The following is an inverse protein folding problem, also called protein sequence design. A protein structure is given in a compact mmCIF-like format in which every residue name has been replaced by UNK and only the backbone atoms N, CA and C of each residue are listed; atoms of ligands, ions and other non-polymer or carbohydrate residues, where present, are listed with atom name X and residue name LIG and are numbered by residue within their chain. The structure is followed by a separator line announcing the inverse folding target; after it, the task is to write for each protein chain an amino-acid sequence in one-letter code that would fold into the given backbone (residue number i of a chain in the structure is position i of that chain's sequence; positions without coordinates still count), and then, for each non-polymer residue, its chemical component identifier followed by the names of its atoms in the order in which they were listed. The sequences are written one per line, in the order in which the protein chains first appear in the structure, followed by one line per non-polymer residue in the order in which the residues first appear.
data_IF_907723818234
#
_entry.id   IF_907723818234
#
_cell.length_a   1.000
_cell.length_b   1.000
_cell.length_c   1.000
_cell.angle_alpha   90.00
_cell.angle_beta   90.00
_cell.angle_gamma   90.00
#
_symmetry.space_group_name_H-M   'P 1'
#
loop_
_entity.id
_entity.type
_entity.pdbx_description
1 polymer ?
#
# COMPACT_ATOMS: atom_id res chain seq x y z
N UNK A 1 -8.39 -11.10 -24.34
CA UNK A 1 -9.75 -9.64 -24.16
C UNK A 1 -10.03 -9.57 -25.41
N UNK A 2 -11.59 -9.87 -25.33
CA UNK A 2 -12.57 -9.55 -26.74
C UNK A 2 -13.00 -8.02 -26.45
N UNK A 3 -12.03 -7.59 -26.65
CA UNK A 3 -12.23 -5.52 -27.14
C UNK A 3 -11.77 -4.90 -28.54
N UNK A 4 -12.52 -4.04 -28.78
CA UNK A 4 -12.64 -3.51 -30.39
C UNK A 4 -11.15 -2.62 -30.18
N UNK A 5 -10.58 -3.65 -30.70
CA UNK A 5 -8.91 -3.08 -30.71
C UNK A 5 -8.75 -2.87 -31.93
N UNK A 6 -9.54 -2.68 -32.92
CA UNK A 6 -10.05 -1.89 -34.45
C UNK A 6 -10.22 -0.51 -34.27
N UNK A 7 -10.63 0.11 -33.39
CA UNK A 7 -11.37 0.83 -32.93
C UNK A 7 -10.20 2.14 -31.96
N UNK A 8 -9.96 3.27 -31.71
CA UNK A 8 -9.30 4.25 -30.88
C UNK A 8 -10.25 4.22 -29.13
N UNK A 9 -9.03 3.81 -28.36
CA UNK A 9 -9.55 3.53 -27.25
C UNK A 9 -10.72 4.97 -26.85
N UNK A 10 -10.74 6.24 -27.58
CA UNK A 10 -11.76 7.03 -27.23
C UNK A 10 -13.02 6.74 -27.60
N UNK A 11 -12.91 5.53 -28.89
CA UNK A 11 -13.99 5.43 -29.43
C UNK A 11 -14.66 4.37 -29.03
N UNK A 12 -14.15 3.66 -27.98
CA UNK A 12 -14.89 2.28 -27.14
C UNK A 12 -16.19 2.46 -27.19
N UNK A 13 -17.06 1.30 -27.65
CA UNK A 13 -18.14 0.86 -26.93
C UNK A 13 -18.10 -0.26 -26.73
N UNK A 14 -18.25 -0.73 -25.43
CA UNK A 14 -18.38 -2.28 -25.49
C UNK A 14 -18.92 -2.57 -24.12
N UNK A 15 -19.30 -3.65 -23.57
CA UNK A 15 -20.31 -3.84 -22.26
C UNK A 15 -19.23 -3.99 -21.53
N UNK A 16 -18.20 -4.35 -21.29
CA UNK A 16 -16.93 -4.23 -20.51
C UNK A 16 -16.69 -3.22 -20.04
N UNK A 17 -16.90 -1.76 -20.50
CA UNK A 17 -16.56 -0.44 -20.03
C UNK A 17 -17.20 -0.60 -18.56
N UNK A 18 -16.67 -0.06 -17.86
CA UNK A 18 -16.53 0.28 -16.50
C UNK A 18 -16.29 1.80 -15.92
N UNK A 19 -16.83 2.65 -15.53
CA UNK A 19 -16.63 4.05 -14.77
C UNK A 19 -15.70 3.76 -13.80
N UNK A 20 -15.22 4.09 -13.86
CA UNK A 20 -13.38 4.06 -12.06
C UNK A 20 -13.59 5.61 -12.16
N UNK A 21 -13.23 6.25 -10.56
CA UNK A 21 -12.22 7.29 -10.24
C UNK A 21 -11.04 7.04 -10.55
N UNK A 22 -10.82 8.17 -11.36
CA UNK A 22 -8.88 7.88 -12.34
C UNK A 22 -8.45 9.56 -12.21
N UNK A 23 -7.42 9.93 -12.21
CA UNK A 23 -6.38 10.85 -12.73
C UNK A 23 -6.67 11.05 -13.65
N UNK A 24 -6.45 12.36 -13.68
CA UNK A 24 -6.47 13.66 -14.94
C UNK A 24 -5.47 12.80 -15.99
N UNK A 25 -4.89 12.20 -17.04
CA UNK A 25 -4.31 11.72 -18.01
C UNK A 25 -4.39 12.20 -18.75
N UNK A 26 -2.89 12.21 -19.66
CA UNK A 26 -2.16 12.89 -21.08
C UNK A 26 -2.96 12.13 -21.95
N UNK A 27 -3.32 11.07 -21.66
CA UNK A 27 -3.30 9.86 -22.25
C UNK A 27 -4.89 9.43 -22.11
N UNK A 28 -5.32 8.57 -23.58
CA UNK A 28 -6.86 8.00 -22.79
C UNK A 28 -6.60 6.99 -22.51
N UNK A 29 -7.76 6.98 -21.62
CA UNK A 29 -7.43 6.10 -20.10
C UNK A 29 -9.03 5.12 -20.30
N UNK A 30 -9.03 3.70 -20.62
CA UNK A 30 -10.29 3.10 -20.24
C UNK A 30 -10.32 2.22 -19.32
N UNK A 31 -11.64 2.02 -18.64
CA UNK A 31 -11.20 1.28 -18.06
C UNK A 31 -12.63 0.09 -18.09
N UNK A 32 -11.77 -1.68 -18.17
CA UNK A 32 -12.66 -2.63 -18.47
C UNK A 32 -12.81 -3.68 -17.54
N UNK A 33 -14.14 -4.75 -17.53
CA UNK A 33 -14.21 -5.86 -16.44
C UNK A 33 -13.94 -6.67 -16.97
N UNK A 34 -13.14 -7.47 -16.48
CA UNK A 34 -13.50 -8.96 -16.73
C UNK A 34 -13.25 -9.68 -15.72
N UNK A 35 -14.47 -10.77 -15.43
CA UNK A 35 -14.59 -11.56 -14.28
C UNK A 35 -15.01 -10.79 -13.15
N UNK A 36 -14.44 -11.19 -12.20
CA UNK A 36 -13.69 -10.22 -10.69
C UNK A 36 -13.38 -8.85 -11.11
N UNK A 37 -12.52 -8.64 -11.91
CA UNK A 37 -11.41 -8.04 -11.92
C UNK A 37 -11.86 -6.34 -12.73
N UNK A 38 -10.86 -5.82 -12.77
CA UNK A 38 -11.08 -4.43 -13.42
C UNK A 38 -9.51 -4.17 -14.14
N UNK A 39 -9.19 -3.51 -15.31
CA UNK A 39 -8.35 -3.23 -16.10
C UNK A 39 -8.26 -2.03 -16.48
N UNK A 40 -7.09 -1.05 -16.14
CA UNK A 40 -6.78 -0.02 -17.06
C UNK A 40 -6.02 0.12 -18.56
N UNK A 41 -6.99 0.21 -19.16
CA UNK A 41 -5.99 0.49 -20.89
C UNK A 41 -5.90 1.71 -21.22
N UNK A 42 -4.51 1.72 -21.76
CA UNK A 42 -3.90 3.37 -22.12
C UNK A 42 -3.43 3.38 -23.21
N UNK A 43 -4.04 4.28 -23.70
CA UNK A 43 -3.59 4.80 -25.38
C UNK A 43 -2.24 5.34 -25.37
N UNK A 44 -1.45 5.18 -26.06
CA UNK A 44 -0.16 5.75 -26.43
C UNK A 44 0.92 5.02 -27.87
N UNK A 45 1.96 5.69 -27.97
CA UNK A 45 2.94 5.69 -28.65
C UNK A 45 3.52 4.04 -28.61
N UNK A 46 3.93 2.92 -29.30
CA UNK A 46 4.09 1.41 -29.32
C UNK A 46 5.54 1.75 -28.65
N UNK A 47 6.66 2.62 -28.83
CA UNK A 47 7.85 2.11 -27.49
C UNK A 47 7.38 2.67 -26.49
N UNK A 48 6.77 4.03 -26.31
CA UNK A 48 6.24 4.28 -25.08
C UNK A 48 5.70 3.59 -24.03
N UNK A 49 4.72 2.67 -24.47
CA UNK A 49 3.85 1.53 -24.09
C UNK A 49 5.00 0.50 -23.77
N UNK A 50 6.16 -0.31 -24.51
CA UNK A 50 6.50 -0.92 -24.08
C UNK A 50 7.69 -0.46 -23.36
N UNK A 51 8.36 0.53 -22.97
CA UNK A 51 9.04 1.01 -21.81
C UNK A 51 8.65 1.09 -20.67
N UNK A 52 7.28 1.33 -20.60
CA UNK A 52 6.34 1.47 -19.47
C UNK A 52 5.86 0.19 -19.14
N UNK A 53 5.47 -1.19 -19.59
CA UNK A 53 5.46 -2.14 -19.31
C UNK A 53 6.60 -2.53 -18.35
N UNK A 54 7.95 -2.67 -19.00
CA UNK A 54 9.42 -2.98 -18.55
C UNK A 54 9.41 -2.33 -17.45
N UNK A 55 9.24 -1.11 -17.32
CA UNK A 55 9.67 -0.61 -15.71
C UNK A 55 8.62 -0.63 -14.80
N UNK A 56 7.43 -1.08 -15.24
CA UNK A 56 6.34 -1.16 -14.30
C UNK A 56 6.13 -2.76 -13.87
N UNK A 57 6.98 -3.47 -14.53
CA UNK A 57 7.19 -5.09 -14.95
C UNK A 57 8.73 -5.15 -13.66
N UNK A 58 9.55 -4.39 -13.23
CA UNK A 58 10.73 -3.68 -12.59
C UNK A 58 10.17 -3.54 -11.58
N UNK A 59 9.39 -2.59 -11.23
CA UNK A 59 8.97 -2.03 -10.08
C UNK A 59 8.45 -3.38 -9.22
N UNK A 60 7.80 -3.95 -10.09
CA UNK A 60 7.27 -5.23 -9.19
C UNK A 60 8.05 -6.27 -8.73
N UNK A 61 9.23 -6.52 -9.57
CA UNK A 61 10.44 -7.10 -9.18
C UNK A 61 10.96 -6.96 -7.80
N UNK A 62 11.37 -5.60 -8.01
CA UNK A 62 11.23 -4.78 -6.63
C UNK A 62 10.98 -4.47 -5.96
N UNK A 63 9.63 -5.25 -5.58
CA UNK A 63 8.55 -5.37 -4.66
C UNK A 63 8.22 -3.49 -4.39
N UNK A 64 8.05 -3.02 -5.25
CA UNK A 64 7.80 -1.33 -5.30
C UNK A 64 6.44 -1.27 -5.29
N UNK A 65 5.60 -0.40 -4.36
CA UNK A 65 3.81 -0.17 -4.13
C UNK A 65 3.58 0.49 -5.61
N UNK A 66 3.45 -0.21 -7.32
CA UNK A 66 3.42 0.31 -8.61
C UNK A 66 1.72 -0.47 -9.35
N UNK A 67 0.98 0.02 -10.37
CA UNK A 67 -0.28 -0.72 -10.59
C UNK A 67 0.51 -1.89 -11.34
N UNK A 68 -0.30 -3.41 -11.76
CA UNK A 68 0.54 -4.48 -11.74
C UNK A 68 0.04 -4.05 -13.35
N UNK A 69 1.29 -4.56 -13.97
CA UNK A 69 1.55 -4.33 -15.76
C UNK A 69 0.92 -5.94 -16.05
N UNK A 70 0.00 -6.05 -17.08
CA UNK A 70 -0.38 -7.08 -17.71
C UNK A 70 0.15 -7.45 -19.14
N UNK A 71 -0.09 -6.52 -20.28
CA UNK A 71 0.48 -6.66 -21.42
C UNK A 71 0.66 -5.03 -21.61
N UNK A 72 1.09 -5.53 -23.48
CA UNK A 72 0.75 -4.36 -24.07
C UNK A 72 0.62 -4.63 -25.64
N UNK A 73 -0.92 -4.33 -26.17
CA UNK A 73 -1.47 -4.41 -27.70
C UNK A 73 -0.70 -3.43 -28.65
N UNK A 74 0.90 -4.41 -29.57
CA UNK A 74 1.10 -3.34 -30.35
C UNK A 74 0.14 -4.13 -32.12
N UNK A 75 0.66 -2.91 -32.93
CA UNK A 75 0.16 -3.56 -34.37
C UNK A 75 -1.23 -3.19 -34.23
N UNK A 76 -1.90 -2.46 -33.56
CA UNK A 76 -3.66 -2.11 -33.75
C UNK A 76 -3.46 -1.40 -34.94
N UNK A 77 -4.87 -2.10 -35.69
CA UNK A 77 -5.11 -1.09 -37.33
C UNK A 77 -6.54 -1.24 -37.18
N UNK A 78 -7.25 0.02 -37.69
CA UNK A 78 -8.65 -0.19 -37.74
C UNK A 78 -8.78 -0.98 -39.34
N UNK A 79 -10.80 -1.50 -39.66
CA UNK A 79 -10.61 -2.25 -40.38
C UNK A 79 -10.48 -1.76 -42.05
N UNK A 80 -10.17 -0.31 -42.15
CA UNK A 80 -9.32 0.08 -43.02
C UNK A 80 -8.17 0.01 -43.35
N UNK A 81 -7.26 -0.52 -42.11
CA UNK A 81 -4.82 -0.91 -42.33
C UNK A 81 -4.92 0.76 -42.01
N UNK A 82 -5.38 1.22 -41.47
CA UNK A 82 -4.76 2.59 -40.70
C UNK A 82 -4.37 2.36 -39.26
N UNK A 83 -3.33 2.64 -38.81
CA UNK A 83 -2.64 2.08 -38.27
C UNK A 83 -2.98 2.93 -36.77
N UNK A 84 -2.90 2.23 -35.81
CA UNK A 84 -3.81 3.05 -34.41
C UNK A 84 -2.36 2.47 -33.68
N UNK A 85 -2.22 3.56 -32.30
CA UNK A 85 -1.29 3.81 -31.61
C UNK A 85 -1.48 2.59 -30.45
N UNK A 86 -0.37 1.73 -29.69
CA UNK A 86 0.06 0.70 -29.12
C UNK A 86 -0.95 1.11 -27.20
N UNK A 87 -1.51 -0.07 -26.96
CA UNK A 87 -2.65 0.05 -25.78
C UNK A 87 -1.44 -0.62 -24.82
N UNK A 88 -1.00 -0.19 -23.41
CA UNK A 88 -0.99 -0.49 -22.40
C UNK A 88 -1.93 -1.07 -21.45
N UNK A 89 -1.57 -2.23 -20.72
CA UNK A 89 -2.75 -2.75 -20.11
C UNK A 89 -2.34 -3.12 -18.84
N UNK A 90 -3.05 -2.57 -17.52
CA UNK A 90 -2.63 -2.38 -16.06
C UNK A 90 -3.87 -3.16 -15.64
N UNK A 91 -3.14 -3.49 -14.05
CA UNK A 91 -4.46 -4.18 -13.57
C UNK A 91 -4.61 -3.41 -12.60
N UNK A 92 -6.34 -2.73 -12.28
CA UNK A 92 -6.56 -1.73 -11.59
C UNK A 92 -6.64 -1.96 -9.98
N UNK A 93 -5.73 -1.03 -9.12
CA UNK A 93 -6.02 -1.47 -7.88
C UNK A 93 -6.97 -1.13 -6.83
N UNK A 94 -7.64 -2.48 -6.61
CA UNK A 94 -8.70 -2.30 -6.01
C UNK A 94 -8.86 -1.59 -4.70
N UNK A 95 -9.84 -1.23 -4.11
CA UNK A 95 -9.73 -0.25 -2.75
C UNK A 95 -8.95 1.09 -2.92
N UNK A 96 -8.80 0.95 -4.31
CA UNK A 96 -7.93 2.61 -3.98
C UNK A 96 -8.56 4.08 -4.64
N UNK A 97 -7.82 5.23 -4.10
CA UNK A 97 -8.93 6.41 -4.79
C UNK A 97 -7.74 7.15 -5.29
N UNK A 98 -8.26 7.71 -5.99
CA UNK A 98 -7.33 9.10 -6.59
C UNK A 98 -7.26 10.09 -5.59
N UNK A 99 -5.89 10.75 -6.06
CA UNK A 99 -5.73 11.92 -4.92
C UNK A 99 -6.68 13.11 -5.09
N UNK A 100 -7.10 13.51 -5.94
CA UNK A 100 -8.47 14.77 -5.89
C UNK A 100 -9.58 14.17 -5.02
N UNK A 101 -9.50 13.16 -5.10
CA UNK A 101 -11.13 12.48 -5.04
C UNK A 101 -10.75 12.55 -3.35
N UNK A 102 -9.87 12.07 -2.56
CA UNK A 102 -9.57 12.07 -0.84
C UNK A 102 -9.69 13.53 -0.38
N UNK A 103 -8.10 14.37 -1.19
CA UNK A 103 -8.64 15.79 -0.91
C UNK A 103 -9.64 16.47 -0.99
N UNK A 104 -10.41 16.32 -2.07
CA UNK A 104 -11.75 17.26 -2.32
C UNK A 104 -13.18 17.13 -1.41
N UNK A 105 -13.57 15.99 -1.05
CA UNK A 105 -14.52 15.39 -0.39
C UNK A 105 -14.44 15.02 1.26
N UNK A 106 -12.90 14.95 1.62
CA UNK A 106 -12.76 14.09 2.79
C UNK A 106 -11.57 14.54 3.24
N UNK A 107 -11.20 16.10 2.98
CA UNK A 107 -9.85 16.68 3.61
C UNK A 107 -10.03 17.67 4.89
N UNK A 108 -10.29 16.40 5.87
CA UNK A 108 -9.83 16.83 6.65
C UNK A 108 -7.83 17.20 7.33
N UNK A 109 -7.57 18.43 7.51
CA UNK A 109 -5.95 17.95 7.91
C UNK A 109 -4.96 17.10 7.77
N UNK A 110 -5.44 16.41 8.95
CA UNK A 110 -5.11 14.94 9.22
C UNK A 110 -5.17 14.05 8.16
N UNK A 111 -5.80 13.94 7.40
CA UNK A 111 -6.19 12.97 6.44
C UNK A 111 -4.94 13.35 5.29
N UNK A 112 -5.00 14.67 5.13
CA UNK A 112 -4.07 15.13 4.19
C UNK A 112 -2.86 15.29 4.05
N UNK A 113 -2.50 15.52 5.87
CA UNK A 113 -0.97 14.88 6.33
C UNK A 113 -0.47 13.28 6.02
N UNK A 114 -1.41 12.32 6.19
CA UNK A 114 -1.06 11.00 6.11
C UNK A 114 -1.09 11.01 4.63
N UNK A 115 -1.61 11.66 3.19
CA UNK A 115 -1.93 11.64 2.04
C UNK A 115 -0.06 12.02 0.98
N UNK A 116 0.21 13.11 2.56
CA UNK A 116 2.09 13.57 2.26
C UNK A 116 2.95 12.71 2.66
N UNK A 117 2.31 11.90 3.77
CA UNK A 117 3.33 10.95 4.41
C UNK A 117 3.33 9.70 3.37
N UNK A 118 2.52 9.20 3.18
CA UNK A 118 2.27 8.11 2.30
C UNK A 118 2.92 8.26 0.72
N UNK A 119 2.88 9.33 0.25
CA UNK A 119 3.97 9.78 -1.08
C UNK A 119 5.13 9.83 -0.77
N UNK A 120 5.85 10.76 0.02
CA UNK A 120 6.59 10.37 0.54
C UNK A 120 7.68 9.53 1.08
N UNK A 121 7.00 8.19 1.88
CA UNK A 121 7.11 7.17 2.12
C UNK A 121 7.44 6.39 0.07
N UNK A 122 6.53 6.34 -0.83
CA UNK A 122 6.79 6.03 -1.98
C UNK A 122 7.84 6.48 -2.75
N UNK A 123 8.29 8.08 -2.20
CA UNK A 123 9.15 8.47 -3.18
C UNK A 123 10.60 7.87 -2.85
N UNK A 124 10.69 8.01 -1.60
CA UNK A 124 11.78 7.64 -0.85
C UNK A 124 12.00 5.82 -0.91
N UNK A 125 11.46 5.01 -1.03
CA UNK A 125 11.46 3.70 -1.93
C UNK A 125 11.76 3.46 -3.12
N UNK A 126 11.23 4.68 -3.93
CA UNK A 126 11.65 4.43 -5.13
C UNK A 126 12.93 4.88 -5.68
N UNK A 127 13.48 5.83 -4.62
CA UNK A 127 15.04 6.61 -5.02
C UNK A 127 16.01 5.56 -4.10
N UNK A 128 15.78 4.43 -3.33
CA UNK A 128 16.66 3.80 -2.48
C UNK A 128 16.97 2.77 -3.52
N UNK A 129 15.43 1.89 -4.18
CA UNK A 129 15.65 1.35 -5.35
C UNK A 129 16.48 1.60 -6.39
N UNK A 130 17.00 2.97 -6.72
CA UNK A 130 17.59 3.48 -7.56
C UNK A 130 16.56 4.22 -8.97
N UNK A 131 15.55 4.12 -8.70
CA UNK A 131 14.61 4.42 -9.54
C UNK A 131 14.42 6.37 -9.49
N UNK A 132 14.84 6.64 -10.65
CA UNK A 132 14.35 8.04 -10.44
C UNK A 132 12.66 7.97 -11.68
N UNK A 133 11.61 8.59 -11.22
CA UNK A 133 10.34 8.82 -11.65
C UNK A 133 10.27 9.93 -13.07
N UNK A 134 10.45 11.20 -12.92
CA UNK A 134 10.53 12.03 -13.65
C UNK A 134 9.67 13.11 -13.82
N UNK A 135 8.33 12.67 -13.81
CA UNK A 135 6.88 13.11 -13.45
C UNK A 135 6.01 12.99 -11.90
N UNK A 136 6.47 12.98 -10.96
CA UNK A 136 6.19 12.67 -9.43
C UNK A 136 5.11 13.63 -9.42
N UNK A 137 3.98 13.09 -10.00
CA UNK A 137 2.59 14.38 -9.78
C UNK A 137 1.40 13.18 -8.99
N UNK A 138 0.63 13.93 -7.86
CA UNK A 138 -0.28 13.16 -7.27
C UNK A 138 -1.48 12.73 -7.96
N UNK A 139 -1.42 13.27 -9.47
CA UNK A 139 -2.38 12.36 -10.56
C UNK A 139 -2.12 11.39 -10.74
N UNK A 140 -0.12 11.03 -10.76
CA UNK A 140 0.11 9.83 -11.34
C UNK A 140 -0.19 8.77 -9.74
N UNK A 141 -1.00 8.90 -8.29
CA UNK A 141 -1.02 8.13 -7.20
C UNK A 141 -1.94 7.58 -7.06
N UNK A 142 -2.67 6.33 -6.66
CA UNK A 142 -3.49 6.33 -5.97
C UNK A 142 -3.54 5.53 -4.83
N UNK A 143 -3.81 5.41 -3.81
CA UNK A 143 -4.00 6.07 -2.40
C UNK A 143 -4.88 4.45 -1.90
N UNK A 144 -4.33 3.82 -1.05
CA UNK A 144 -4.80 2.48 -0.39
C UNK A 144 -5.07 2.44 1.13
N UNK A 145 -5.88 2.33 1.98
CA UNK A 145 -6.29 2.26 2.84
C UNK A 145 -5.38 0.78 3.36
N UNK A 146 -4.82 0.33 4.08
CA UNK A 146 -4.46 -0.52 4.88
C UNK A 146 -4.71 -0.83 6.31
N UNK A 147 -5.04 -1.34 6.94
CA UNK A 147 -4.95 -1.48 8.59
C UNK A 147 -4.92 -0.34 8.95
N UNK A 148 -5.28 1.39 8.96
CA UNK A 148 -5.53 2.42 9.72
C UNK A 148 -4.68 3.04 9.04
N UNK A 149 -3.50 2.56 8.14
CA UNK A 149 -2.47 3.78 7.43
C UNK A 149 -2.99 3.61 6.45
N UNK A 150 -2.25 4.40 5.34
CA UNK A 150 -2.30 4.81 4.41
C UNK A 150 -1.14 4.66 3.24
N UNK A 151 -1.53 4.09 2.08
CA UNK A 151 -0.44 3.82 1.39
C UNK A 151 -0.76 4.29 -0.34
N UNK A 152 0.35 4.68 -0.85
CA UNK A 152 0.70 5.52 -2.18
C UNK A 152 1.19 4.45 -2.95
N UNK A 153 0.57 4.34 -4.18
CA UNK A 153 1.33 3.65 -5.67
C UNK A 153 1.17 4.27 -6.41
N UNK A 154 2.46 3.86 -7.36
CA UNK A 154 2.36 4.54 -8.60
C UNK A 154 1.59 3.87 -10.03
N UNK A 155 1.19 4.64 -10.57
CA UNK A 155 0.64 3.99 -11.94
C UNK A 155 0.63 4.37 -12.77
N UNK A 156 1.88 5.28 -12.99
CA UNK A 156 2.53 6.17 -13.95
C UNK A 156 4.15 6.10 -14.35
N UNK A 157 4.52 4.87 -14.85
CA UNK A 157 5.84 4.92 -14.87
C UNK A 157 6.56 4.97 -16.33
N UNK A 158 5.49 6.23 -16.91
CA UNK A 158 6.21 6.47 -18.54
C UNK A 158 7.68 6.98 -18.57
N UNK A 159 7.84 8.19 -17.78
CA UNK A 159 8.71 9.29 -17.46
C UNK A 159 10.38 8.32 -16.56
N UNK A 160 9.76 7.25 -15.87
CA UNK A 160 10.90 6.60 -15.22
C UNK A 160 11.65 5.97 -15.45
N UNK A 161 12.74 6.21 -15.01
CA UNK A 161 14.11 5.58 -15.29
C UNK A 161 15.00 4.56 -14.21
N UNK A 162 15.70 3.59 -14.02
CA UNK A 162 16.37 3.02 -13.43
C UNK A 162 17.50 2.74 -13.15
N UNK A 163 18.66 3.43 -12.07
CA UNK A 163 19.51 3.38 -12.57
C UNK A 163 20.72 2.50 -10.98
N UNK A 164 21.03 1.51 -11.07
CA UNK A 164 21.60 0.97 -9.20
C UNK A 164 22.45 2.21 -8.55
N UNK A 165 22.08 2.73 -7.77
CA UNK A 165 22.37 3.72 -6.97
C UNK A 165 22.05 5.01 -7.51
N UNK A 166 20.74 5.87 -7.41
CA UNK A 166 20.48 6.73 -7.86
C UNK A 166 21.16 8.15 -7.38
N UNK A 167 21.98 8.82 -8.19
CA UNK A 167 22.36 10.08 -7.52
C UNK A 167 21.91 11.19 -7.18
N UNK A 168 22.71 11.78 -6.09
CA UNK A 168 21.80 12.62 -4.88
C UNK A 168 21.45 13.59 -5.82
N UNK A 169 22.37 13.85 -7.23
CA UNK A 169 21.54 15.39 -8.05
C UNK A 169 20.23 15.05 -8.65
N UNK A 170 20.12 13.78 -9.10
CA UNK A 170 19.12 12.87 -9.68
C UNK A 170 17.59 13.01 -8.64
N UNK A 171 18.34 12.36 -7.36
CA UNK A 171 16.97 12.43 -6.23
C UNK A 171 16.41 13.71 -6.54
N UNK A 172 17.49 14.92 -6.19
CA UNK A 172 17.14 16.15 -5.48
C UNK A 172 16.52 16.69 -6.31
N UNK A 173 16.33 16.34 -7.96
CA UNK A 173 15.69 16.52 -9.39
C UNK A 173 14.38 16.20 -9.21
N UNK A 174 14.48 15.23 -9.09
CA UNK A 174 13.05 14.90 -8.80
C UNK A 174 12.04 15.01 -7.48
N UNK A 175 12.62 15.48 -6.52
CA UNK A 175 12.05 16.01 -5.74
C UNK A 175 11.43 17.40 -6.08
N UNK A 176 12.42 18.40 -6.13
CA UNK A 176 11.85 19.28 -7.16
C UNK A 176 10.57 19.22 -8.02
N UNK A 177 11.03 18.07 -8.97
CA UNK A 177 9.84 18.45 -10.08
C UNK A 177 8.47 17.40 -8.40
N UNK A 178 8.63 17.09 -7.70
CA UNK A 178 7.46 16.40 -6.86
C UNK A 178 6.80 17.64 -6.73
N UNK A 179 7.43 18.66 -5.77
CA UNK A 179 7.05 20.22 -4.76
C UNK A 179 6.56 20.55 -6.16
N UNK A 180 6.96 20.92 -7.23
CA UNK A 180 6.07 21.44 -8.61
C UNK A 180 4.96 20.83 -8.83
N UNK A 181 4.78 19.82 -9.16
CA UNK A 181 3.68 19.28 -9.46
C UNK A 181 2.40 19.44 -8.04
N UNK A 182 2.82 19.14 -7.16
CA UNK A 182 2.45 19.15 -6.23
C UNK A 182 1.27 20.70 -5.95
N UNK A 183 2.41 21.63 -6.06
CA UNK A 183 2.14 23.29 -6.21
C UNK A 183 0.79 23.04 -6.73
N UNK A 184 1.49 22.69 -7.72
CA UNK A 184 0.35 22.90 -9.69
C UNK A 184 -0.59 21.84 -9.12
N UNK A 185 -1.20 20.74 -8.82
CA UNK A 185 -2.16 19.65 -8.41
C UNK A 185 -3.33 20.43 -7.24
N UNK A 186 -2.35 21.26 -6.35
CA UNK A 186 -3.24 21.85 -5.28
C UNK A 186 -4.12 22.84 -5.70
N UNK A 187 -3.25 23.42 -6.71
CA UNK A 187 -3.48 25.11 -6.73
C UNK A 187 -4.86 24.95 -8.05
N UNK A 188 -4.91 23.82 -8.70
CA UNK A 188 -6.34 23.36 -9.45
C UNK A 188 -7.36 22.78 -8.45
N UNK A 189 -7.11 22.25 -7.64
CA UNK A 189 -8.09 22.19 -6.51
C UNK A 189 -9.03 23.08 -5.39
N UNK A 190 -8.32 23.88 -5.63
CA UNK A 190 -8.53 25.33 -5.08
C UNK A 190 -9.23 26.09 -6.33
N UNK A 191 -8.57 26.57 -7.61
CA UNK A 191 -9.86 26.82 -8.91
C UNK A 191 -10.70 26.08 -8.79
N UNK A 192 -10.67 24.51 -8.70
CA UNK A 192 -11.69 23.83 -8.81
C UNK A 192 -12.92 23.73 -7.40
N UNK A 193 -12.35 24.97 -6.52
CA UNK A 193 -13.57 25.06 -5.36
C UNK A 193 -13.40 23.43 -4.49
N UNK A 194 -12.78 23.11 -4.56
CA UNK A 194 -12.45 21.40 -4.42
C UNK A 194 -11.10 21.59 -2.51
N UNK A 195 -10.57 22.69 -2.98
CA UNK A 195 -9.49 22.92 -1.54
C UNK A 195 -10.10 23.96 -0.86
N UNK A 196 -9.75 24.79 0.19
CA UNK A 196 -9.44 26.03 0.98
C UNK A 196 -8.98 26.64 0.39
N UNK A 197 -9.05 27.89 -0.17
CA UNK A 197 -8.79 28.84 -0.95
C UNK A 197 -7.62 29.82 0.06
N UNK A 198 -7.82 29.42 1.50
CA UNK A 198 -6.58 29.75 2.24
C UNK A 198 -5.49 28.47 2.23
N UNK A 199 -5.54 27.96 1.76
CA UNK A 199 -4.76 27.10 1.76
C UNK A 199 -3.34 27.55 1.11
N UNK A 200 -2.03 27.61 1.62
CA UNK A 200 -1.11 27.67 1.21
C UNK A 200 0.21 26.44 0.70
N UNK A 201 -0.22 26.14 -0.85
CA UNK A 201 -0.16 25.06 -1.35
C UNK A 201 1.47 24.86 -1.35
N UNK A 202 2.14 26.24 -1.35
CA UNK A 202 3.85 26.54 -1.15
C UNK A 202 4.08 24.98 0.19
N UNK A 203 3.51 26.11 0.99
CA UNK A 203 4.10 25.35 2.53
C UNK A 203 3.61 23.96 2.41
N UNK A 204 2.64 23.60 2.02
CA UNK A 204 2.19 22.38 1.88
C UNK A 204 3.98 21.23 0.92
N UNK A 205 3.81 21.79 -0.33
CA UNK A 205 5.06 21.44 -0.87
C UNK A 205 6.37 21.60 -0.30
N UNK A 206 6.60 22.60 0.45
CA UNK A 206 7.94 22.86 1.37
C UNK A 206 7.94 21.78 2.49
N UNK A 207 6.82 21.15 2.92
CA UNK A 207 6.78 20.22 3.82
C UNK A 207 6.98 19.06 3.47
N UNK A 208 6.13 18.39 2.11
CA UNK A 208 6.98 17.33 1.28
C UNK A 208 8.33 17.10 1.41
N UNK A 209 8.84 18.50 1.12
CA UNK A 209 10.52 18.32 0.72
C UNK A 209 11.16 18.19 2.13
N UNK A 210 10.60 18.62 3.27
CA UNK A 210 10.72 18.74 4.40
C UNK A 210 10.99 17.10 5.22
N UNK A 211 10.02 16.16 4.86
CA UNK A 211 9.41 15.28 5.14
C UNK A 211 10.55 13.98 4.66
N UNK A 212 10.48 14.50 3.32
CA UNK A 212 11.14 13.63 2.23
C UNK A 212 12.96 13.24 2.80
N UNK A 213 13.34 14.88 3.03
CA UNK A 213 14.57 15.03 3.18
C UNK A 213 15.09 14.06 4.68
N UNK A 214 14.16 14.44 5.99
CA UNK A 214 14.44 14.02 7.19
C UNK A 214 14.10 12.54 6.96
N UNK A 215 13.41 11.46 6.59
CA UNK A 215 13.54 10.57 5.72
C UNK A 215 14.67 9.85 5.62
N UNK A 216 14.73 10.57 3.88
CA UNK A 216 15.93 9.85 3.79
C UNK A 216 17.23 9.83 4.58
N UNK A 217 17.34 11.03 5.14
CA UNK A 217 18.60 11.19 6.33
C UNK A 217 18.78 9.86 7.38
N UNK A 218 17.18 9.86 7.62
CA UNK A 218 17.31 9.13 8.91
C UNK A 218 17.42 7.48 8.29
N UNK A 219 16.97 7.64 7.21
CA UNK A 219 17.17 6.25 6.10
C UNK A 219 18.51 5.74 5.84
N UNK A 220 19.48 6.48 5.57
CA UNK A 220 20.89 6.59 4.26
C UNK A 220 21.90 6.97 5.48
N UNK A 221 21.67 7.30 6.77
CA UNK A 221 22.30 7.83 7.50
C UNK A 221 23.40 6.72 8.21
N UNK A 222 24.30 6.82 8.55
CA UNK A 222 25.52 5.79 9.03
C UNK A 222 25.03 5.71 10.54
N UNK A 223 24.01 4.94 11.28
CA UNK A 223 24.45 4.99 12.73
C UNK A 223 25.12 3.90 13.35
N UNK A 224 26.24 4.14 13.81
CA UNK A 224 27.02 3.41 14.19
C UNK A 224 26.29 2.63 15.67
N UNK A 225 25.96 1.56 16.37
CA UNK A 225 25.41 1.86 17.67
C UNK A 225 26.33 0.54 18.05
N UNK A 226 26.58 0.37 19.43
CA UNK A 226 27.09 -0.87 20.12
C UNK A 226 26.20 -1.97 19.79
N UNK A 227 26.71 -3.26 19.92
CA UNK A 227 25.84 -4.63 19.22
C UNK A 227 24.80 -4.86 20.87
N UNK A 228 25.40 -4.22 22.14
CA UNK A 228 24.56 -4.42 23.10
C UNK A 228 23.65 -3.44 23.57
N UNK A 229 23.74 -2.40 22.29
CA UNK A 229 22.85 -1.39 22.85
C UNK A 229 21.24 -1.30 22.21
N UNK A 230 20.53 -2.33 22.83
CA UNK A 230 19.19 -2.34 22.29
C UNK A 230 18.28 -1.05 22.81
N UNK A 231 18.63 -0.14 23.51
CA UNK A 231 17.83 1.09 23.51
C UNK A 231 18.10 2.16 22.19
N UNK A 232 19.37 2.32 21.89
CA UNK A 232 19.73 2.35 20.62
C UNK A 232 18.92 2.43 19.36
N UNK A 233 18.81 1.07 19.68
CA UNK A 233 17.45 0.38 18.55
C UNK A 233 15.92 0.85 18.49
N UNK A 234 16.03 0.81 19.89
CA UNK A 234 14.75 1.60 20.30
C UNK A 234 14.30 2.98 19.61
N UNK A 235 15.44 3.40 20.08
CA UNK A 235 15.70 5.23 19.63
C UNK A 235 15.24 5.77 18.19
N UNK A 236 16.02 4.39 17.09
CA UNK A 236 15.89 4.54 15.64
C UNK A 236 14.67 4.61 15.71
N UNK A 237 13.79 3.34 15.69
CA UNK A 237 12.15 3.04 15.76
C UNK A 237 11.49 4.19 15.98
N UNK A 238 11.43 4.41 17.03
CA UNK A 238 10.64 5.66 17.64
C UNK A 238 11.21 7.13 16.38
N UNK A 239 12.03 7.29 16.64
CA UNK A 239 12.59 8.72 15.53
C UNK A 239 11.88 8.30 14.14
N UNK A 240 11.93 7.21 13.58
CA UNK A 240 11.15 6.63 12.32
C UNK A 240 9.66 6.87 12.51
N UNK A 241 9.34 6.29 13.61
CA UNK A 241 7.79 6.54 14.24
C UNK A 241 6.95 7.82 14.28
N UNK A 242 7.98 8.33 14.70
CA UNK A 242 7.61 10.06 14.86
C UNK A 242 7.93 11.11 14.28
N UNK A 243 8.15 10.63 12.96
CA UNK A 243 8.31 11.17 11.52
C UNK A 243 7.43 10.49 10.55
N UNK A 244 6.52 9.82 11.05
CA UNK A 244 5.48 8.69 10.42
C UNK A 244 5.64 8.17 9.57
N UNK A 245 6.80 7.29 10.19
CA UNK A 245 6.82 5.92 9.72
C UNK A 245 7.38 4.92 10.35
N UNK A 246 5.92 3.94 9.92
CA UNK A 246 6.09 2.45 10.83
C UNK A 246 7.49 1.74 10.18
N UNK A 247 8.35 1.86 10.72
CA UNK A 247 9.88 0.91 10.63
C UNK A 247 9.43 -0.13 12.10
N UNK A 248 9.52 -1.74 11.56
CA UNK A 248 9.33 -2.95 12.04
C UNK A 248 10.51 -3.52 11.57
N UNK A 249 11.02 -3.31 11.13
CA UNK A 249 12.81 -4.13 10.55
C UNK A 249 13.78 -3.17 10.29
N UNK A 250 14.79 -3.86 11.08
CA UNK A 250 16.03 -3.08 10.79
C UNK A 250 17.33 -4.02 10.73
N UNK A 251 17.87 -4.15 9.08
CA UNK A 251 18.66 -4.80 8.53
C UNK A 251 20.31 -4.90 9.68
N UNK A 252 20.58 -5.39 10.27
CA UNK A 252 21.94 -5.18 11.24
C UNK A 252 23.23 -5.45 10.43
N UNK A 253 24.25 -5.12 10.08
CA UNK A 253 25.29 -5.65 9.16
C UNK A 253 26.35 -5.25 10.60
N UNK A 254 26.94 -6.18 10.86
CA UNK A 254 28.57 -6.02 11.34
C UNK A 254 29.63 -5.18 11.05
N UNK A 255 29.94 -3.88 11.46
CA UNK A 255 31.21 -3.35 11.40
C UNK A 255 32.60 -4.56 11.07
N UNK A 256 33.91 -4.14 10.21
CA UNK A 256 34.71 -5.16 10.19
C UNK A 256 35.57 -5.45 11.68
N UNK A 257 35.02 -4.84 12.83
CA UNK A 257 36.13 -4.96 14.03
C UNK A 257 34.66 -5.59 15.29
N UNK A 258 33.17 -5.80 14.63
CA UNK A 258 32.68 -6.84 14.82
C UNK A 258 31.58 -6.37 16.32
N UNK A 259 32.42 -4.98 16.91
CA UNK A 259 31.94 -4.23 18.01
C UNK A 259 30.55 -3.53 17.73
N UNK A 260 30.41 -2.97 16.56
CA UNK A 260 29.37 -1.87 16.18
C UNK A 260 28.77 -2.36 14.92
N UNK A 261 27.41 -1.89 15.05
CA UNK A 261 26.09 -2.73 14.50
C UNK A 261 25.71 -1.47 13.74
N UNK A 262 26.16 -1.47 12.39
CA UNK A 262 25.70 -0.75 11.19
C UNK A 262 23.94 -1.15 11.08
N UNK A 263 22.70 -0.51 11.45
CA UNK A 263 21.71 -0.54 11.57
C UNK A 263 21.04 0.18 10.17
N UNK A 264 20.71 -0.29 9.43
CA UNK A 264 19.54 -0.05 8.01
C UNK A 264 18.76 -0.35 8.24
N UNK A 265 17.58 0.50 7.88
CA UNK A 265 16.18 -0.13 7.79
C UNK A 265 16.07 -0.88 7.01
N UNK A 266 15.40 -1.87 6.94
CA UNK A 266 15.10 -2.71 5.95
C UNK A 266 13.48 -2.31 5.85
N UNK A 267 13.64 -2.02 4.26
CA UNK A 267 12.22 -2.04 3.74
C UNK A 267 11.88 -3.10 3.43
N UNK A 268 10.93 -3.18 4.12
CA UNK A 268 10.38 -4.88 4.39
C UNK A 268 9.73 -4.79 2.90
N UNK A 269 9.63 -6.00 1.94
CA UNK A 269 9.48 -6.28 0.64
C UNK A 269 7.75 -6.41 0.77
N UNK A 270 6.93 -5.67 -0.36
CA UNK A 270 5.76 -5.81 -0.51
C UNK A 270 5.37 -7.13 -0.43
N UNK A 271 4.39 -7.19 0.74
CA UNK A 271 4.03 -8.59 0.26
C UNK A 271 4.39 -9.69 1.67
N UNK A 272 5.78 -9.11 1.95
CA UNK A 272 6.50 -10.34 3.15
C UNK A 272 5.96 -11.13 4.07
N UNK A 273 5.08 -10.17 5.17
CA UNK A 273 4.62 -10.78 5.91
C UNK A 273 3.44 -11.43 5.67
N UNK A 274 2.73 -10.64 4.08
CA UNK A 274 1.82 -11.50 3.53
C UNK A 274 2.35 -13.35 3.12
N UNK A 275 3.19 -13.23 2.21
CA UNK A 275 4.03 -14.62 2.00
C UNK A 275 4.61 -15.16 3.48
N UNK A 276 4.95 -14.79 4.30
CA UNK A 276 5.36 -15.63 5.04
C UNK A 276 4.21 -16.20 6.06
N UNK A 277 2.96 -14.88 6.58
CA UNK A 277 1.83 -15.83 6.95
C UNK A 277 1.05 -16.92 6.24
N UNK A 278 0.94 -16.69 5.40
CA UNK A 278 0.11 -17.65 4.01
C UNK A 278 1.32 -19.00 3.91
N UNK A 279 2.71 -19.11 4.05
CA UNK A 279 3.40 -20.21 4.25
C UNK A 279 3.21 -20.60 5.52
N UNK A 280 3.20 -20.01 6.39
CA UNK A 280 3.15 -20.99 7.70
C UNK A 280 1.46 -20.74 8.31
N UNK A 281 0.68 -20.80 7.89
CA UNK A 281 -0.74 -20.88 8.29
C UNK A 281 -1.80 -20.86 6.94
N UNK A 282 -1.59 -20.63 6.22
CA UNK A 282 -2.32 -20.64 4.24
C UNK A 282 -3.15 -19.34 4.41
N UNK A 283 -3.16 -18.99 5.53
CA UNK A 283 -4.16 -17.52 5.74
C UNK A 283 -4.04 -16.45 3.92
N UNK A 284 -4.52 -16.04 3.69
CA UNK A 284 -4.18 -14.56 2.66
C UNK A 284 -5.26 -13.67 3.30
N UNK A 285 -4.04 -12.72 3.61
CA UNK A 285 -4.40 -11.32 4.05
C UNK A 285 -3.75 -10.23 3.85
N UNK A 286 -4.27 -8.80 3.75
CA UNK A 286 -3.12 -7.81 3.59
C UNK A 286 -1.91 -7.54 4.11
N UNK A 287 -1.15 -6.83 4.21
CA UNK A 287 0.28 -6.54 4.60
C UNK A 287 0.53 -6.50 6.32
N UNK A 288 -0.24 -5.42 6.41
CA UNK A 288 -0.40 -5.03 8.02
C UNK A 288 -1.07 -6.02 8.74
N UNK A 289 -2.30 -6.35 8.18
CA UNK A 289 -2.91 -7.54 8.64
C UNK A 289 -1.76 -8.69 8.94
N UNK A 290 -1.33 -9.17 7.77
CA UNK A 290 -0.56 -10.53 8.10
C UNK A 290 0.51 -10.43 9.14
N UNK A 291 1.23 -8.55 9.31
CA UNK A 291 1.73 -8.74 10.24
C UNK A 291 1.62 -8.10 11.72
N UNK A 292 0.33 -8.27 11.91
CA UNK A 292 -0.23 -8.22 13.51
C UNK A 292 -0.70 -9.89 12.97
N UNK A 293 -0.64 -10.62 12.75
CA UNK A 293 -1.12 -12.07 13.24
C UNK A 293 -0.12 -12.84 13.34
N UNK A 294 1.41 -12.63 12.66
CA UNK A 294 2.77 -12.74 12.74
C UNK A 294 2.92 -12.61 14.39
N UNK A 295 2.97 -11.41 14.38
CA UNK A 295 3.16 -10.91 16.19
C UNK A 295 2.35 -11.34 17.15
N UNK A 296 0.98 -11.67 16.80
CA UNK A 296 0.35 -12.57 17.55
C UNK A 296 0.65 -14.37 17.65
N UNK A 297 1.02 -15.07 16.56
CA UNK A 297 1.56 -15.83 16.72
C UNK A 297 3.15 -16.12 17.52
N UNK A 298 4.04 -14.87 17.40
CA UNK A 298 4.89 -14.65 17.88
C UNK A 298 4.61 -14.63 19.54
N UNK A 299 4.17 -14.01 20.21
CA UNK A 299 3.23 -13.79 20.98
C UNK A 299 2.74 -15.16 21.99
N UNK A 300 2.22 -15.49 21.27
CA UNK A 300 1.87 -17.00 21.65
C UNK A 300 2.67 -17.86 21.44
N UNK A 301 3.73 -17.93 20.68
CA UNK A 301 4.64 -18.91 20.77
C UNK A 301 5.56 -18.90 21.79
N UNK A 302 5.97 -17.60 22.30
CA UNK A 302 6.57 -17.06 23.55
C UNK A 302 6.10 -17.55 24.83
N UNK A 303 4.94 -17.33 24.75
CA UNK A 303 3.69 -17.86 26.14
C UNK A 303 4.05 -19.41 26.34
N UNK A 304 3.46 -20.22 25.31
CA UNK A 304 3.72 -21.41 25.00
C UNK A 304 5.42 -22.01 26.15
N UNK A 305 6.30 -21.55 25.13
CA UNK A 305 7.90 -21.71 25.54
C UNK A 305 7.91 -21.44 27.00
N UNK A 306 7.39 -20.33 27.41
CA UNK A 306 7.27 -20.27 29.27
C UNK A 306 6.48 -20.88 30.01
N UNK A 307 5.53 -21.19 29.53
CA UNK A 307 4.66 -22.85 30.16
C UNK A 307 5.61 -23.78 30.25
N UNK A 308 5.92 -24.30 29.08
CA UNK A 308 6.78 -25.77 28.96
C UNK A 308 7.84 -25.66 29.07
N UNK A 309 8.76 -24.71 28.78
CA UNK A 309 10.51 -24.35 29.51
C UNK A 309 10.94 -25.06 27.77
N UNK A 310 10.44 -24.98 26.93
CA UNK A 310 11.17 -24.72 25.44
C UNK A 310 10.45 -24.15 24.33
N UNK A 311 11.56 -23.68 23.95
CA UNK A 311 11.04 -22.78 22.43
C UNK A 311 10.57 -23.37 21.40
N UNK A 312 9.64 -23.21 20.68
CA UNK A 312 8.73 -23.79 19.66
C UNK A 312 9.33 -22.93 18.34
N UNK A 313 9.78 -24.06 17.19
CA UNK A 313 9.61 -23.33 15.73
C UNK A 313 8.73 -22.58 15.02
N UNK A 314 9.08 -22.16 14.57
CA UNK A 314 7.62 -20.70 14.07
C UNK A 314 6.78 -21.42 13.38
N UNK A 315 6.81 -22.28 12.30
CA UNK A 315 5.96 -23.28 11.94
C UNK A 315 4.86 -23.76 12.97
N UNK A 316 5.42 -24.67 14.24
CA UNK A 316 5.11 -25.12 15.14
C UNK A 316 3.82 -23.88 16.02
N UNK A 317 4.71 -23.11 15.80
CA UNK A 317 3.86 -21.91 17.01
C UNK A 317 2.72 -21.25 15.71
N UNK A 318 2.60 -20.79 14.74
CA UNK A 318 1.73 -20.75 13.78
C UNK A 318 0.30 -21.86 13.82
N UNK A 319 1.32 -23.18 13.93
CA UNK A 319 -0.03 -24.12 13.32
C UNK A 319 -0.83 -24.53 14.56
N UNK A 320 -0.40 -23.90 16.04
CA UNK A 320 -0.80 -24.34 17.16
C UNK A 320 -1.80 -23.19 17.29
N UNK A 321 -1.45 -22.10 17.23
CA UNK A 321 -1.94 -20.90 16.76
C UNK A 321 -3.27 -20.55 16.55
N UNK A 322 -3.51 -20.95 14.98
CA UNK A 322 -4.61 -21.75 14.13
C UNK A 322 -5.38 -22.26 15.00
N UNK A 323 -5.31 -23.45 15.13
CA UNK A 323 -6.42 -24.34 16.07
C UNK A 323 -6.82 -23.78 17.35
N UNK A 324 -5.59 -23.33 18.39
CA UNK A 324 -6.32 -22.71 19.26
C UNK A 324 -6.69 -21.44 20.24
N UNK A 325 -6.69 -20.76 19.00
CA UNK A 325 -6.56 -19.51 18.68
C UNK A 325 -7.53 -18.92 17.35
N UNK A 326 -6.92 -18.74 16.82
CA UNK A 326 -7.59 -18.08 15.58
C UNK A 326 -9.09 -18.82 15.19
N UNK A 327 -9.22 -19.95 14.67
CA UNK A 327 -10.41 -20.82 14.58
C UNK A 327 -11.14 -21.19 15.52
N UNK A 328 -10.86 -21.49 16.86
CA UNK A 328 -12.35 -21.23 17.74
C UNK A 328 -13.17 -20.11 18.07
N UNK A 329 -11.90 -18.57 17.71
CA UNK A 329 -12.50 -17.35 17.74
C UNK A 329 -13.54 -16.97 16.26
N UNK A 330 -12.76 -17.01 14.94
CA UNK A 330 -13.60 -17.28 14.01
C UNK A 330 -14.97 -17.90 13.85
N UNK A 331 -14.94 -19.50 14.72
CA UNK A 331 -15.69 -20.02 14.92
C UNK A 331 -17.66 -19.60 15.34
N UNK A 332 -16.77 -18.36 16.47
CA UNK A 332 -18.01 -18.00 17.25
C UNK A 332 -18.46 -16.96 16.65
N UNK A 333 -18.37 -16.34 15.08
CA UNK A 333 -19.26 -15.40 14.18
C UNK A 333 -20.51 -16.15 14.31
N UNK A 334 -21.91 -15.02 14.71
CA UNK A 334 -22.99 -16.38 14.32
C UNK A 334 -23.16 -16.31 13.01
N UNK A 335 -24.34 -17.22 12.65
CA UNK A 335 -24.59 -17.23 11.08
C UNK A 335 -24.91 -16.45 10.70
N UNK A 336 -25.37 -15.53 11.21
CA UNK A 336 -26.43 -13.81 10.68
C UNK A 336 -25.33 -13.35 10.05
N UNK A 337 -24.41 -12.94 10.36
CA UNK A 337 -23.43 -12.08 10.50
C UNK A 337 -21.71 -12.32 9.75
N UNK A 338 -21.71 -13.90 9.38
CA UNK A 338 -21.27 -14.60 8.43
C UNK A 338 -21.54 -14.14 7.09
N UNK A 339 -20.09 -13.42 6.16
CA UNK A 339 -20.35 -12.83 4.93
C UNK A 339 -20.26 -10.97 5.33
N UNK A 340 -20.42 -10.68 6.37
CA UNK A 340 -20.27 -9.02 6.77
C UNK A 340 -18.96 -8.23 6.79
N UNK A 341 -17.86 -9.63 7.26
CA UNK A 341 -16.59 -9.16 7.21
C UNK A 341 -15.85 -10.94 6.63
N UNK A 342 -14.66 -10.41 5.66
CA UNK A 342 -13.92 -11.90 6.03
C UNK A 342 -13.15 -12.30 7.34
N UNK A 343 -13.13 -13.60 7.75
CA UNK A 343 -12.47 -14.08 8.51
C UNK A 343 -11.49 -13.27 9.19
N UNK A 344 -10.22 -13.05 8.43
CA UNK A 344 -9.19 -12.61 8.53
C UNK A 344 -9.10 -10.99 9.11
N UNK A 345 -10.06 -10.60 8.70
CA UNK A 345 -10.28 -9.16 8.83
C UNK A 345 -11.22 -9.27 9.98
N UNK A 346 -11.57 -9.53 10.22
CA UNK A 346 -12.91 -10.11 11.63
C UNK A 346 -11.56 -9.94 13.17
N UNK A 347 -10.84 -11.12 13.06
CA UNK A 347 -9.70 -11.81 13.77
C UNK A 347 -8.75 -10.29 13.72
N UNK A 348 -8.48 -9.53 12.56
CA UNK A 348 -7.60 -8.48 12.77
C UNK A 348 -8.27 -7.14 13.59
N UNK A 349 -9.94 -6.46 13.42
CA UNK A 349 -10.24 -5.92 13.88
C UNK A 349 -10.67 -6.48 15.70
N UNK A 350 -11.04 -7.73 16.02
CA UNK A 350 -11.17 -8.14 17.17
C UNK A 350 -9.89 -7.68 18.07
N UNK A 351 -8.56 -8.11 18.03
CA UNK A 351 -7.26 -7.86 18.16
C UNK A 351 -6.86 -6.31 18.32
N UNK A 352 -7.68 -5.19 17.21
CA UNK A 352 -7.79 -3.73 17.63
C UNK A 352 -7.73 -3.57 18.86
N UNK A 353 -10.10 -4.01 19.36
CA UNK A 353 -11.16 -3.72 19.82
C UNK A 353 -10.19 -4.50 21.40
N UNK A 354 -10.13 -5.35 21.41
CA UNK A 354 -8.84 -6.01 22.40
C UNK A 354 -8.13 -5.19 23.51
N UNK A 355 -7.19 -4.56 22.28
CA UNK A 355 -6.30 -3.27 22.80
C UNK A 355 -6.65 -1.90 23.24
N UNK A 356 -7.64 -1.62 22.63
CA UNK A 356 -8.16 -0.23 22.75
C UNK A 356 -9.18 -0.40 23.97
N UNK A 357 -9.95 -1.86 24.68
CA UNK A 357 -10.29 -2.26 25.50
C UNK A 357 -9.78 -2.06 26.95
N UNK A 358 -8.35 -2.90 26.37
CA UNK A 358 -7.82 -3.05 27.48
C UNK A 358 -6.94 -1.81 28.18
N UNK A 359 -6.61 -0.91 27.41
CA UNK A 359 -5.84 0.18 27.50
C UNK A 359 -7.16 1.55 27.97
N UNK A 360 -8.37 1.34 28.09
CA UNK A 360 -9.34 2.15 28.63
C UNK A 360 -9.62 1.59 29.76
N UNK A 361 -9.66 0.53 30.12
CA UNK A 361 -9.85 -0.69 30.93
C UNK A 361 -8.48 -0.41 32.22
N UNK A 362 -7.65 -0.50 31.84
CA UNK A 362 -6.32 -0.57 32.56
C UNK A 362 -5.95 -1.43 32.98
N UNK A 363 -6.63 -2.92 32.33
CA UNK A 363 -6.19 -4.30 32.36
C UNK A 363 -6.44 -5.09 31.06
N UNK A 364 -5.97 -6.41 31.05
CA UNK A 364 -5.82 -7.42 30.56
C UNK A 364 -6.82 -7.41 30.31
N UNK A 365 -7.91 -7.54 28.78
CA UNK A 365 -8.90 -7.62 28.53
C UNK A 365 -8.49 -9.20 27.80
N UNK A 366 -9.23 -10.52 28.09
CA UNK A 366 -9.49 -11.73 27.39
C UNK A 366 -10.02 -11.82 26.39
N UNK A 367 -9.22 -13.09 25.33
CA UNK A 367 -9.97 -13.69 24.16
C UNK A 367 -11.46 -13.51 24.16
N UNK A 368 -12.17 -14.47 25.16
CA UNK A 368 -13.64 -14.56 25.44
C UNK A 368 -14.90 -13.28 25.52
N UNK A 369 -13.60 -12.46 26.58
CA UNK A 369 -14.62 -10.89 26.73
C UNK A 369 -14.59 -10.08 25.44
N UNK A 370 -13.86 -10.04 24.55
CA UNK A 370 -12.95 -8.93 23.83
C UNK A 370 -14.49 -9.62 22.35
N UNK A 371 -14.12 -10.94 21.72
CA UNK A 371 -15.32 -11.47 21.09
C UNK A 371 -16.38 -11.02 21.48
N UNK A 372 -17.35 -11.66 22.79
CA UNK A 372 -18.13 -10.90 22.93
C UNK A 372 -18.74 -9.58 22.94
N UNK A 373 -17.83 -8.73 23.64
CA UNK A 373 -17.96 -7.35 22.93
C UNK A 373 -18.44 -6.62 21.58
N UNK A 374 -16.99 -7.53 20.94
CA UNK A 374 -16.73 -7.11 19.39
C UNK A 374 -18.44 -7.65 18.48
N UNK A 375 -18.99 -8.77 18.92
CA UNK A 375 -19.90 -9.27 18.06
C UNK A 375 -20.92 -8.82 18.58
N UNK A 376 -21.53 -8.07 20.27
CA UNK A 376 -22.68 -7.34 20.28
C UNK A 376 -22.48 -5.71 19.59
N UNK A 377 -21.47 -5.18 19.90
CA UNK A 377 -20.85 -3.78 19.93
C UNK A 377 -20.50 -2.88 18.39
N UNK A 378 -19.88 -4.06 17.89
CA UNK A 378 -19.00 -3.41 16.68
C UNK A 378 -19.54 -4.60 15.17
N UNK A 379 -19.54 -5.64 15.14
CA UNK A 379 -19.89 -5.97 13.80
C UNK A 379 -21.38 -6.02 13.23
N UNK A 380 -22.33 -6.17 14.07
CA UNK A 380 -23.70 -5.50 13.76
C UNK A 380 -23.64 -4.02 13.05
N UNK A 381 -22.75 -3.63 13.85
CA UNK A 381 -22.83 -2.05 13.21
C UNK A 381 -22.39 -1.71 11.77
N UNK A 382 -20.95 -3.04 11.14
CA UNK A 382 -20.67 -3.00 9.82
C UNK A 382 -21.86 -3.38 9.36
N UNK A 383 -21.50 -2.31 8.01
CA UNK A 383 -22.28 -2.72 6.41
C UNK A 383 -22.10 -4.35 6.01
N UNK A 384 -23.17 -4.69 5.46
CA UNK A 384 -23.10 -6.15 5.28
C UNK A 384 -22.18 -6.17 3.79
N UNK A 385 -20.72 -6.97 3.73
CA UNK A 385 -19.93 -6.75 2.50
C UNK A 385 -20.61 -7.10 1.66
N UNK A 386 -20.87 -6.19 1.13
CA UNK A 386 -21.44 -6.18 -0.64
C UNK A 386 -20.87 -7.50 -1.46
N UNK A 387 -20.61 -8.34 -0.59
CA UNK A 387 -20.86 -9.73 -2.15
C UNK A 387 -22.21 -8.63 -3.29
N UNK A 388 -21.95 -8.18 -4.31
CA UNK A 388 -22.62 -8.14 -5.41
C UNK A 388 -22.84 -9.44 -6.05
N UNK A 389 -23.13 -10.16 -4.92
CA UNK A 389 -23.73 -11.34 -5.67
C UNK A 389 -24.96 -11.12 -6.44
N UNK A 390 -25.18 -11.68 -7.67
CA UNK A 390 -26.28 -11.78 -8.41
C UNK A 390 -27.68 -12.21 -7.87
N UNK A 391 -28.62 -11.55 -7.76
CA UNK A 391 -30.21 -12.24 -8.07
C UNK A 391 -30.38 -12.89 -9.20
N UNK A 392 -30.24 -13.93 -9.88
CA UNK A 392 -31.26 -14.25 -10.93
C UNK A 392 -32.56 -14.27 -10.30
N UNK A 393 -33.22 -13.50 -11.21
CA UNK A 393 -34.78 -13.40 -11.16
C UNK A 393 -35.66 -13.54 -12.43
N UNK A 394 -35.76 -14.52 -13.71
CA UNK A 394 -36.50 -14.75 -14.47
C UNK A 394 -36.49 -13.85 -15.71
#
# INVERSE_FOLDING_TARGET
MDLPWEEPLAGWDTARLVRMAHGVSRHVVRFVAYEDRVYAVKETEPAAAEREYRMLRRLRIENLPAVEPVGVVTGRCRSGGEPLPAALITRYLDYSLPFHYLFGREGSPRLNAKLIDAAVVLLVRLHLEGFYWGDCSLSNLLFRRDAGALMAYLVDAETAEHTPGLADRRRIADLEVAQENLIGGLSDLVAAGRLDPATDVVAVAEELGARYRALWDELTGPEEVDADDRQAIERRIRRLNDIGFDVEELDVAFTADGNRLVLRPALVEEGHHARELRRLTGLEVQENQARRLLNDISAYGAYLASATGRSLAPAVAAARWIADVYEPITAQIPAELRGRLEPAEFFHELLEHRYLRSEREGRSVPNPEAVASYLATVLPERPEERLLAVHDDA
#
